data_IF_193411370624
#
_entry.id   IF_193411370624
#
_cell.length_a   1.000
_cell.length_b   1.000
_cell.length_c   1.000
_cell.angle_alpha   90.00
_cell.angle_beta   90.00
_cell.angle_gamma   90.00
#
_symmetry.space_group_name_H-M   'P 1'
#
loop_
_entity.id
_entity.type
_entity.pdbx_description
1 polymer ?
#
# COMPACT_ATOMS: atom_id res chain seq x y z
N UNK A 1 -40.85 -5.33 -6.87
CA UNK A 1 -42.10 -4.85 -5.45
C UNK A 1 -41.41 -5.12 -4.26
N UNK A 2 -40.91 -3.93 -4.11
CA UNK A 2 -40.15 -4.21 -2.58
C UNK A 2 -41.35 -4.57 -1.32
N UNK A 3 -41.55 -5.76 -0.62
CA UNK A 3 -42.54 -6.23 0.18
C UNK A 3 -42.71 -4.81 1.29
N UNK A 4 -44.37 -4.80 1.29
CA UNK A 4 -44.83 -3.96 1.99
C UNK A 4 -44.44 -2.93 3.28
N UNK A 5 -43.17 -4.70 4.12
CA UNK A 5 -42.91 -4.40 5.31
C UNK A 5 -41.40 -3.43 5.46
N UNK A 6 -40.99 -3.62 4.09
CA UNK A 6 -40.03 -2.63 3.86
C UNK A 6 -40.15 -0.64 3.51
N UNK A 7 -41.78 -0.89 3.18
CA UNK A 7 -41.83 0.50 2.66
C UNK A 7 -42.44 0.75 4.52
N UNK A 8 -42.61 0.05 5.51
CA UNK A 8 -43.30 0.31 6.10
C UNK A 8 -41.82 0.98 7.40
N UNK A 9 -41.34 0.48 7.54
CA UNK A 9 -39.57 0.52 8.16
C UNK A 9 -38.72 1.88 7.46
N UNK A 10 -38.87 2.00 6.64
CA UNK A 10 -38.91 3.28 5.65
C UNK A 10 -39.22 4.54 6.17
N UNK A 11 -41.04 4.23 6.43
CA UNK A 11 -41.45 5.36 6.96
C UNK A 11 -41.56 5.87 8.18
N UNK A 12 -41.37 4.50 9.09
CA UNK A 12 -41.15 4.77 10.88
C UNK A 12 -39.95 5.07 10.28
N UNK A 13 -39.26 5.10 9.80
CA UNK A 13 -37.31 5.51 9.96
C UNK A 13 -37.77 6.99 9.74
N UNK A 14 -38.02 7.37 8.27
CA UNK A 14 -38.10 8.35 8.11
C UNK A 14 -39.10 9.60 9.07
N UNK A 15 -40.31 9.45 9.63
CA UNK A 15 -40.55 9.59 10.91
C UNK A 15 -39.95 10.34 12.12
N UNK A 16 -39.12 9.20 12.53
CA UNK A 16 -38.17 9.01 13.34
C UNK A 16 -37.13 10.16 13.17
N UNK A 17 -36.90 10.43 11.74
CA UNK A 17 -36.00 11.85 11.32
C UNK A 17 -36.04 12.80 11.17
N UNK A 18 -37.62 13.05 10.77
CA UNK A 18 -38.17 14.56 10.69
C UNK A 18 -38.86 14.88 12.45
N UNK A 19 -38.02 13.89 13.33
CA UNK A 19 -38.74 14.22 14.93
C UNK A 19 -37.32 14.83 15.10
N UNK A 20 -36.57 14.47 15.06
CA UNK A 20 -35.34 14.46 15.92
C UNK A 20 -33.53 15.07 15.23
N UNK A 21 -33.87 15.13 13.56
CA UNK A 21 -33.04 16.20 13.02
C UNK A 21 -33.14 17.69 12.50
N UNK A 22 -32.96 18.51 13.08
CA UNK A 22 -33.40 19.84 12.36
C UNK A 22 -32.58 20.09 11.37
N UNK A 23 -31.92 19.18 10.57
CA UNK A 23 -31.30 19.18 8.84
C UNK A 23 -32.15 17.64 8.65
N UNK A 24 -33.36 18.16 7.55
CA UNK A 24 -33.53 17.08 6.63
C UNK A 24 -32.93 16.73 5.63
N UNK A 25 -32.16 17.26 5.22
CA UNK A 25 -30.99 16.91 4.47
C UNK A 25 -29.63 15.73 4.97
N UNK A 26 -29.49 15.55 6.14
CA UNK A 26 -28.70 14.80 6.84
C UNK A 26 -29.72 13.20 7.09
N UNK A 27 -31.07 13.57 7.60
CA UNK A 27 -31.92 12.43 7.43
C UNK A 27 -32.01 11.48 6.09
N UNK A 28 -31.84 11.93 5.45
CA UNK A 28 -32.00 11.60 3.33
C UNK A 28 -30.78 11.18 3.16
N UNK A 29 -29.25 11.62 3.40
CA UNK A 29 -28.49 11.08 3.06
C UNK A 29 -27.88 10.03 4.54
N UNK A 30 -28.43 9.63 5.44
CA UNK A 30 -28.46 8.80 6.28
C UNK A 30 -29.30 7.66 6.08
N UNK A 31 -30.17 7.56 5.33
CA UNK A 31 -31.32 6.86 4.53
C UNK A 31 -30.67 6.08 3.74
N UNK A 32 -29.74 7.32 2.66
CA UNK A 32 -29.34 7.18 1.41
C UNK A 32 -28.03 6.11 1.06
N UNK A 33 -27.30 6.24 1.96
CA UNK A 33 -26.20 5.76 2.82
C UNK A 33 -25.77 4.61 3.66
N UNK A 34 -27.38 4.21 4.74
CA UNK A 34 -27.29 2.89 5.64
C UNK A 34 -27.61 1.84 4.28
N UNK A 35 -26.27 0.86 4.79
CA UNK A 35 -27.08 -0.09 4.54
C UNK A 35 -28.01 -1.28 5.09
N UNK A 36 -28.53 -2.09 4.52
CA UNK A 36 -29.78 -2.48 4.42
C UNK A 36 -30.11 -3.58 5.42
N UNK A 37 -29.32 -4.37 6.11
CA UNK A 37 -28.87 -4.81 7.45
C UNK A 37 -28.40 -3.70 8.38
N UNK A 38 -28.55 -2.51 8.72
CA UNK A 38 -28.47 -1.22 9.24
C UNK A 38 -27.32 -1.45 10.15
N UNK A 39 -26.00 -2.26 9.82
CA UNK A 39 -24.79 -2.21 10.15
C UNK A 39 -23.79 -1.40 9.40
N UNK A 40 -23.70 -0.97 8.27
CA UNK A 40 -22.72 -0.24 7.85
C UNK A 40 -23.45 1.37 7.50
N UNK A 41 -22.64 2.21 7.71
CA UNK A 41 -23.19 3.70 7.41
C UNK A 41 -21.90 3.86 6.73
N UNK A 42 -21.82 4.52 5.40
CA UNK A 42 -20.43 5.23 5.35
C UNK A 42 -20.91 7.27 4.72
N UNK A 43 -20.61 8.07 5.23
CA UNK A 43 -21.12 9.05 5.22
C UNK A 43 -19.67 10.26 4.42
N UNK A 44 -18.82 9.70 4.17
CA UNK A 44 -17.24 10.10 3.40
C UNK A 44 -17.90 10.97 2.18
N UNK A 45 -16.86 12.03 2.57
CA UNK A 45 -16.38 13.00 1.46
C UNK A 45 -17.95 13.83 1.58
N UNK A 46 -19.15 13.59 2.43
CA UNK A 46 -20.50 14.44 2.94
C UNK A 46 -19.60 15.77 3.77
N UNK A 47 -19.48 17.16 3.13
CA UNK A 47 -19.43 18.22 4.13
C UNK A 47 -20.97 18.02 5.17
N UNK A 48 -19.84 18.39 6.27
CA UNK A 48 -21.31 17.91 7.56
C UNK A 48 -21.12 19.28 8.28
N UNK A 49 -21.53 20.09 8.84
CA UNK A 49 -21.24 20.93 10.40
C UNK A 49 -21.78 20.12 11.68
N UNK A 50 -21.48 21.00 12.75
CA UNK A 50 -21.41 20.75 13.96
C UNK A 50 -22.43 20.09 14.24
N UNK A 51 -23.34 20.63 14.23
CA UNK A 51 -25.45 20.16 14.36
C UNK A 51 -25.16 18.63 14.02
N UNK A 52 -24.53 18.34 12.58
CA UNK A 52 -25.18 16.90 11.84
C UNK A 52 -24.34 16.13 12.69
N UNK A 53 -23.14 16.22 13.24
CA UNK A 53 -22.24 14.97 14.06
C UNK A 53 -23.22 14.92 15.59
N UNK A 54 -24.03 16.13 16.22
CA UNK A 54 -24.87 15.94 17.12
C UNK A 54 -26.04 15.37 17.11
N UNK A 55 -26.54 15.71 15.79
CA UNK A 55 -27.92 15.37 15.16
C UNK A 55 -27.72 13.46 15.04
N UNK A 56 -26.51 13.40 14.20
CA UNK A 56 -26.01 11.47 13.92
C UNK A 56 -25.75 10.42 15.28
N UNK A 57 -25.40 11.52 17.06
CA UNK A 57 -25.48 10.54 17.56
C UNK A 57 -26.81 10.85 18.15
N UNK A 58 -27.89 11.15 18.32
CA UNK A 58 -29.18 10.73 18.86
C UNK A 58 -30.00 9.80 17.51
N UNK A 59 -29.49 9.84 16.46
CA UNK A 59 -30.22 8.30 15.73
C UNK A 59 -30.42 7.28 16.35
N UNK A 60 -31.26 7.01 17.19
CA UNK A 60 -31.60 5.14 17.77
C UNK A 60 -31.07 4.51 16.95
N UNK A 61 -32.00 4.63 15.69
CA UNK A 61 -31.60 3.23 14.37
C UNK A 61 -30.30 2.75 14.06
N UNK A 62 -29.13 3.61 14.63
CA UNK A 62 -27.90 3.49 14.77
C UNK A 62 -26.75 2.76 15.28
N UNK A 63 -28.14 2.13 16.09
CA UNK A 63 -27.26 0.96 17.89
C UNK A 63 -27.20 -0.51 17.04
N UNK A 64 -27.63 -0.73 15.70
CA UNK A 64 -26.74 -1.73 14.88
C UNK A 64 -25.36 -1.60 14.41
N UNK A 65 -25.05 -0.32 14.26
CA UNK A 65 -23.74 0.16 13.30
C UNK A 65 -22.52 -0.66 13.67
N UNK A 66 -22.00 -1.73 13.26
CA UNK A 66 -20.73 -2.34 13.28
C UNK A 66 -19.32 -1.50 12.15
N UNK A 67 -19.75 -0.97 11.31
CA UNK A 67 -19.13 0.00 10.59
C UNK A 67 -19.56 1.38 10.41
N UNK A 68 -19.08 2.18 10.55
CA UNK A 68 -18.87 4.13 10.74
C UNK A 68 -17.77 4.27 9.62
N UNK A 69 -17.73 5.20 8.19
CA UNK A 69 -16.72 6.04 7.93
C UNK A 69 -17.53 7.36 7.88
N UNK A 70 -16.70 8.49 8.52
CA UNK A 70 -16.82 10.02 8.42
C UNK A 70 -15.57 10.61 7.96
N UNK A 71 -14.49 9.96 6.81
CA UNK A 71 -13.83 10.73 6.00
C UNK A 71 -14.23 11.61 5.16
N UNK A 72 -13.66 12.85 5.94
CA UNK A 72 -13.83 14.14 4.67
C UNK A 72 -15.00 14.46 4.78
N UNK A 73 -15.54 14.74 6.09
CA UNK A 73 -16.60 15.31 6.75
C UNK A 73 -16.08 16.73 6.98
N UNK A 74 -15.19 17.14 7.54
CA UNK A 74 -15.19 18.33 8.26
C UNK A 74 -15.33 17.98 9.88
N UNK A 75 -15.24 16.79 10.11
CA UNK A 75 -15.28 16.46 11.59
C UNK A 75 -14.57 17.41 12.27
N UNK A 76 -14.78 18.09 13.57
CA UNK A 76 -13.84 18.77 14.42
C UNK A 76 -14.21 17.95 15.57
N UNK A 77 -12.43 17.95 16.42
CA UNK A 77 -13.04 17.72 18.00
C UNK A 77 -14.18 17.87 18.62
N UNK A 78 -15.10 19.29 18.65
CA UNK A 78 -16.16 19.26 18.85
C UNK A 78 -17.32 18.25 18.79
N UNK A 79 -17.31 17.91 17.40
CA UNK A 79 -17.76 16.95 16.36
C UNK A 79 -17.82 15.60 17.82
N UNK A 80 -16.57 15.43 17.29
CA UNK A 80 -16.54 14.03 17.82
C UNK A 80 -16.37 13.95 18.98
N UNK A 81 -16.53 14.94 19.85
CA UNK A 81 -17.09 14.61 21.38
C UNK A 81 -18.50 14.02 21.58
N UNK A 82 -19.34 14.86 20.53
CA UNK A 82 -20.99 14.44 20.41
C UNK A 82 -21.18 12.71 20.27
N UNK A 83 -20.67 12.42 19.17
CA UNK A 83 -20.49 11.18 18.62
C UNK A 83 -19.64 9.89 20.04
N UNK A 84 -18.75 9.96 20.27
CA UNK A 84 -18.00 9.55 20.82
C UNK A 84 -18.71 8.81 22.70
N UNK A 85 -19.13 10.52 22.94
CA UNK A 85 -19.93 10.24 23.90
C UNK A 85 -21.53 9.33 23.89
N UNK A 86 -22.21 8.87 22.83
CA UNK A 86 -23.27 8.29 23.00
C UNK A 86 -22.70 6.62 23.06
N UNK A 87 -24.12 6.17 23.30
CA UNK A 87 -24.11 4.49 23.93
C UNK A 87 -24.81 4.17 22.29
N UNK A 88 -24.75 4.26 21.20
CA UNK A 88 -25.44 4.19 19.88
C UNK A 88 -24.37 3.56 19.16
N UNK A 89 -22.81 3.86 19.49
CA UNK A 89 -21.86 3.51 18.41
C UNK A 89 -21.11 2.12 19.70
N UNK A 90 -21.46 1.42 20.51
CA UNK A 90 -21.37 0.54 21.20
C UNK A 90 -21.35 -0.96 20.47
N UNK A 91 -21.70 -0.43 19.09
CA UNK A 91 -21.18 -2.35 18.28
C UNK A 91 -20.27 -1.69 17.74
N UNK A 92 -19.93 -0.57 17.45
CA UNK A 92 -18.88 -0.68 16.23
C UNK A 92 -17.71 -1.16 16.53
N UNK A 93 -17.22 -2.11 15.02
CA UNK A 93 -16.06 -2.40 15.03
C UNK A 93 -14.85 -1.66 14.07
N UNK A 94 -15.15 -0.88 13.25
CA UNK A 94 -14.70 -0.33 12.39
C UNK A 94 -14.98 1.51 12.69
N UNK A 95 -14.22 2.13 12.98
CA UNK A 95 -14.66 3.76 12.95
C UNK A 95 -13.36 3.99 12.02
N UNK A 96 -13.87 4.75 10.92
CA UNK A 96 -12.90 6.01 9.93
C UNK A 96 -13.23 7.40 10.27
N UNK A 97 -11.92 7.85 10.45
CA UNK A 97 -11.74 9.33 10.78
C UNK A 97 -11.51 10.38 9.80
N UNK A 98 -10.57 9.66 8.66
CA UNK A 98 -9.82 10.34 7.63
C UNK A 98 -9.69 11.76 6.86
N UNK A 99 -8.58 12.41 7.28
CA UNK A 99 -9.25 13.71 6.42
C UNK A 99 -9.81 14.43 7.18
N UNK A 100 -9.79 14.57 8.60
CA UNK A 100 -10.38 15.78 8.96
C UNK A 100 -9.81 16.62 9.93
N UNK A 101 -10.22 17.54 10.66
CA UNK A 101 -9.60 18.56 12.07
C UNK A 101 -9.29 18.16 13.03
N UNK A 102 -9.12 16.92 13.25
CA UNK A 102 -8.90 16.22 14.78
C UNK A 102 -7.76 16.90 14.91
N UNK A 103 -7.60 17.28 16.48
CA UNK A 103 -6.26 17.67 16.92
C UNK A 103 -6.28 16.79 18.50
N UNK A 104 -5.20 16.94 19.58
CA UNK A 104 -4.87 16.53 20.53
C UNK A 104 -6.43 16.11 21.44
N UNK A 105 -7.61 17.25 21.51
CA UNK A 105 -8.38 17.66 22.11
C UNK A 105 -9.93 16.63 21.57
N UNK A 106 -9.86 16.60 20.60
CA UNK A 106 -10.67 15.58 19.76
C UNK A 106 -9.81 13.93 20.09
N UNK A 107 -9.06 13.67 20.27
CA UNK A 107 -8.28 12.14 20.63
C UNK A 107 -8.27 12.21 22.29
N UNK A 108 -8.47 13.41 22.95
CA UNK A 108 -9.02 13.20 24.15
C UNK A 108 -10.21 12.41 24.45
N UNK A 109 -11.10 13.32 24.09
CA UNK A 109 -12.47 12.80 24.06
C UNK A 109 -12.63 11.38 23.84
N UNK A 110 -11.55 10.76 22.51
CA UNK A 110 -12.13 10.02 22.04
C UNK A 110 -12.09 8.54 23.06
N UNK A 111 -10.61 9.22 23.68
CA UNK A 111 -9.53 7.89 24.61
C UNK A 111 -11.04 7.73 25.70
N UNK A 112 -11.52 8.56 25.71
CA UNK A 112 -12.56 8.82 26.98
C UNK A 112 -13.88 7.75 26.98
N UNK A 113 -14.19 7.68 25.91
CA UNK A 113 -15.34 6.75 25.43
C UNK A 113 -15.31 5.39 25.96
N UNK A 114 -16.30 4.89 27.02
CA UNK A 114 -16.57 3.71 27.33
C UNK A 114 -17.87 2.76 26.37
N UNK A 115 -18.14 3.44 25.13
CA UNK A 115 -19.10 2.89 24.41
C UNK A 115 -18.09 2.27 23.05
N UNK A 116 -16.80 2.72 22.96
CA UNK A 116 -16.03 2.15 21.84
C UNK A 116 -15.05 0.97 21.81
N UNK A 117 -15.37 0.54 23.21
CA UNK A 117 -14.85 -1.26 23.76
C UNK A 117 -14.62 -2.16 22.73
N UNK A 118 -15.38 -2.18 21.50
CA UNK A 118 -15.58 -3.20 20.58
C UNK A 118 -14.60 -2.76 19.54
N UNK A 119 -14.13 -1.84 19.40
CA UNK A 119 -13.66 -1.28 17.88
C UNK A 119 -12.55 -2.24 17.93
N UNK A 120 -12.59 -2.94 16.66
CA UNK A 120 -11.07 -3.72 16.19
C UNK A 120 -10.33 -3.15 15.24
N UNK A 121 -10.70 -2.04 14.51
CA UNK A 121 -10.15 -1.08 13.48
C UNK A 121 -10.59 0.66 13.90
N UNK A 122 -9.22 1.71 13.88
CA UNK A 122 -9.56 2.34 14.07
C UNK A 122 -8.63 3.10 12.91
N UNK A 123 -9.22 4.37 12.18
CA UNK A 123 -8.41 5.00 11.14
C UNK A 123 -8.44 6.10 11.46
N UNK A 124 -7.60 6.84 11.82
CA UNK A 124 -7.46 8.50 12.58
C UNK A 124 -6.01 9.53 11.32
N UNK A 125 -5.96 8.71 10.14
CA UNK A 125 -4.82 9.20 8.95
C UNK A 125 -5.92 10.72 8.58
N UNK A 126 -4.69 11.15 8.11
CA UNK A 126 -4.42 12.75 8.04
C UNK A 126 -5.35 13.44 8.74
N UNK A 127 -4.58 14.31 9.87
CA UNK A 127 -5.60 14.52 10.77
C UNK A 127 -4.90 15.69 11.60
N UNK A 128 -4.92 16.17 12.92
CA UNK A 128 -4.00 17.35 13.53
C UNK A 128 -3.19 16.93 14.37
N UNK A 129 -3.40 15.32 14.86
CA UNK A 129 -3.01 15.05 16.00
C UNK A 129 -1.27 14.63 16.20
N UNK A 130 -1.19 15.60 17.55
CA UNK A 130 0.16 15.73 17.91
C UNK A 130 0.54 14.85 18.66
N UNK A 131 1.79 14.86 19.69
CA UNK A 131 2.27 14.00 20.61
C UNK A 131 1.20 13.49 21.47
N UNK A 132 0.47 14.59 22.25
CA UNK A 132 0.03 14.77 23.26
C UNK A 132 -1.60 14.21 23.05
N UNK A 133 -2.09 14.25 21.54
CA UNK A 133 -2.71 13.68 21.33
C UNK A 133 -2.98 11.77 21.38
N UNK A 134 -1.64 11.29 20.75
CA UNK A 134 -1.14 10.11 21.17
C UNK A 134 -0.88 9.49 21.96
N UNK A 135 0.03 9.99 22.88
CA UNK A 135 -0.04 10.07 23.99
C UNK A 135 -1.41 9.08 25.41
N UNK A 136 -2.43 10.40 24.82
CA UNK A 136 -3.50 9.70 25.67
C UNK A 136 -4.50 9.11 24.90
N UNK A 137 -4.22 8.64 23.82
CA UNK A 137 -4.71 7.56 22.90
C UNK A 137 -3.84 6.49 23.40
N UNK A 138 -3.08 6.33 23.00
CA UNK A 138 -2.27 4.79 23.28
C UNK A 138 -1.72 4.55 24.96
N UNK A 139 -2.79 5.10 26.10
CA UNK A 139 -2.98 4.84 27.20
C UNK A 139 -4.52 4.89 27.71
N UNK A 140 -5.58 4.49 26.17
CA UNK A 140 -6.79 4.36 26.21
C UNK A 140 -7.12 2.86 26.15
N UNK A 141 -8.31 2.58 27.10
CA UNK A 141 -8.72 1.45 26.86
C UNK A 141 -9.29 1.12 25.20
N UNK A 142 -9.85 2.01 24.46
CA UNK A 142 -10.08 2.22 23.10
C UNK A 142 -8.85 1.46 22.44
N UNK A 143 -7.72 1.54 22.49
CA UNK A 143 -6.77 0.76 21.75
C UNK A 143 -6.35 -0.64 22.15
N UNK A 144 -7.32 -1.08 23.07
CA UNK A 144 -6.89 -2.43 23.92
C UNK A 144 -7.88 -3.52 22.93
N UNK A 145 -8.44 -3.16 22.01
CA UNK A 145 -9.25 -3.85 21.16
C UNK A 145 -8.75 -4.26 19.70
N UNK A 146 -7.99 -3.44 19.35
CA UNK A 146 -7.80 -2.82 18.31
C UNK A 146 -6.62 -3.95 17.42
N UNK A 147 -7.19 -4.62 15.96
CA UNK A 147 -6.15 -5.28 15.20
C UNK A 147 -5.68 -4.12 14.54
N UNK A 148 -6.34 -3.33 14.08
CA UNK A 148 -5.41 -2.17 12.48
C UNK A 148 -5.83 -1.26 13.08
N UNK A 149 -4.64 -0.01 13.43
CA UNK A 149 -4.64 0.99 13.79
C UNK A 149 -3.59 2.16 12.89
N UNK A 150 -4.39 2.79 12.04
CA UNK A 150 -3.89 3.86 10.72
C UNK A 150 -3.48 5.38 11.78
N UNK A 151 -2.50 5.86 12.02
CA UNK A 151 -2.38 7.48 12.42
C UNK A 151 -1.48 8.28 11.77
N UNK A 152 -1.40 7.54 10.08
CA UNK A 152 -0.49 8.43 9.07
C UNK A 152 -0.71 9.41 9.01
N UNK A 153 0.33 10.40 8.26
CA UNK A 153 -0.21 11.85 8.32
C UNK A 153 -0.45 12.60 9.18
N UNK A 154 -0.45 12.16 10.50
CA UNK A 154 -0.39 13.46 11.52
C UNK A 154 1.29 13.17 12.38
N UNK A 155 1.43 14.46 13.71
CA UNK A 155 2.66 14.80 14.14
C UNK A 155 2.58 13.94 15.13
N UNK A 156 2.72 12.94 15.20
CA UNK A 156 2.89 12.12 16.20
C UNK A 156 4.03 12.30 17.39
N UNK A 157 5.35 12.41 16.58
CA UNK A 157 6.80 12.73 17.06
C UNK A 157 7.17 11.34 18.44
N UNK A 158 8.56 11.37 18.43
CA UNK A 158 8.96 10.38 19.29
C UNK A 158 8.79 10.40 20.77
N UNK A 159 8.00 11.57 21.05
CA UNK A 159 7.72 11.55 22.49
C UNK A 159 6.17 10.56 22.65
N UNK A 160 5.24 11.02 21.42
CA UNK A 160 4.12 10.35 21.11
C UNK A 160 3.97 8.94 21.28
N UNK A 161 5.09 8.04 20.37
CA UNK A 161 5.19 6.91 20.15
C UNK A 161 5.98 6.59 21.67
N UNK A 162 6.92 7.53 22.37
CA UNK A 162 7.00 6.35 23.38
C UNK A 162 5.77 6.10 24.49
N UNK A 163 5.10 6.92 24.59
CA UNK A 163 3.75 6.50 25.32
C UNK A 163 2.96 5.13 24.94
N UNK A 164 3.31 4.38 23.95
CA UNK A 164 2.89 2.91 23.84
C UNK A 164 4.17 1.91 24.58
N UNK A 165 5.17 2.11 24.96
CA UNK A 165 5.62 1.49 25.85
C UNK A 165 5.36 1.66 26.94
N UNK A 166 4.55 2.96 27.68
CA UNK A 166 4.00 3.38 29.13
C UNK A 166 2.72 2.61 28.69
N UNK A 167 1.94 1.99 27.79
CA UNK A 167 0.68 0.79 27.70
C UNK A 167 0.63 0.27 28.74
N UNK A 168 -0.06 0.13 29.35
CA UNK A 168 -0.47 -0.55 30.85
C UNK A 168 -0.64 -2.02 30.37
N UNK A 169 -1.15 -2.45 28.79
CA UNK A 169 -1.56 -3.97 28.17
C UNK A 169 -0.98 -4.25 27.00
N UNK A 170 -0.71 -5.05 26.66
CA UNK A 170 -0.54 -5.88 25.48
C UNK A 170 -1.25 -5.28 24.44
N UNK A 171 -0.91 -5.07 23.20
CA UNK A 171 -1.42 -4.36 22.51
C UNK A 171 -1.96 -5.80 21.30
N UNK A 172 -3.19 -5.83 21.08
CA UNK A 172 -3.29 -6.70 20.09
C UNK A 172 -2.72 -6.64 18.54
N UNK A 173 -2.54 -5.73 18.24
CA UNK A 173 -2.36 -4.91 17.21
C UNK A 173 -1.96 -5.73 15.97
N UNK A 174 -2.19 -5.82 15.07
CA UNK A 174 -1.44 -6.35 13.82
C UNK A 174 -1.14 -5.73 12.65
N UNK A 175 -1.69 -4.66 12.66
CA UNK A 175 -1.71 -3.44 11.55
C UNK A 175 -1.41 -1.70 12.15
N UNK A 176 -0.59 -1.19 11.95
CA UNK A 176 0.12 -0.48 12.80
C UNK A 176 0.48 0.52 11.32
N UNK A 177 0.14 1.58 10.90
CA UNK A 177 0.50 2.76 10.20
C UNK A 177 1.05 3.66 10.69
N UNK A 178 2.01 4.18 10.74
CA UNK A 178 3.27 5.73 11.04
C UNK A 178 3.67 6.28 9.68
N UNK A 179 3.31 6.29 8.96
CA UNK A 179 3.54 6.70 7.50
C UNK A 179 3.24 8.36 7.81
N UNK A 180 4.27 9.09 7.47
CA UNK A 180 4.22 10.42 7.56
C UNK A 180 4.10 11.08 9.39
N UNK A 181 4.73 10.49 10.41
CA UNK A 181 4.14 10.91 11.49
C UNK A 181 5.31 11.42 12.02
N UNK A 182 6.51 11.91 11.79
CA UNK A 182 7.54 12.76 12.25
C UNK A 182 8.32 11.76 13.05
N UNK A 183 8.58 10.92 13.35
CA UNK A 183 9.20 9.54 14.27
C UNK A 183 10.96 9.82 14.01
N UNK A 184 11.26 9.85 12.69
CA UNK A 184 12.93 9.47 12.82
C UNK A 184 13.25 8.14 13.63
N UNK A 185 14.57 8.39 13.55
CA UNK A 185 15.58 7.48 14.32
C UNK A 185 14.63 7.60 15.55
N UNK A 186 14.37 8.19 16.56
CA UNK A 186 14.26 8.23 17.86
C UNK A 186 12.78 7.94 18.27
N UNK A 187 12.14 8.06 16.94
CA UNK A 187 10.78 6.97 17.21
C UNK A 187 10.94 5.77 17.38
N UNK A 188 12.02 5.03 16.28
CA UNK A 188 12.35 3.84 16.23
C UNK A 188 13.31 3.26 17.73
N UNK A 189 13.90 4.10 18.17
CA UNK A 189 14.51 3.48 19.08
C UNK A 189 13.33 3.61 20.41
N UNK A 190 12.32 4.11 20.27
CA UNK A 190 11.47 3.95 21.53
C UNK A 190 10.60 2.91 21.13
N UNK A 191 10.42 2.87 19.77
CA UNK A 191 9.23 1.20 19.40
C UNK A 191 10.24 0.30 19.43
N UNK A 192 11.67 -0.27 19.22
CA UNK A 192 12.38 -0.74 19.69
C UNK A 192 12.91 -1.46 21.34
N UNK A 193 12.39 -0.49 22.21
CA UNK A 193 12.41 -0.67 23.52
C UNK A 193 10.98 -1.39 24.04
N UNK A 194 10.33 -1.83 23.31
CA UNK A 194 8.79 -2.18 23.66
C UNK A 194 8.55 -3.75 23.04
N UNK A 195 8.22 -4.69 24.19
CA UNK A 195 7.50 -5.92 24.00
C UNK A 195 6.16 -6.25 23.16
N UNK A 196 5.44 -5.13 24.03
CA UNK A 196 3.72 -4.77 23.31
C UNK A 196 3.59 -5.13 22.17
N UNK A 197 4.15 -5.18 21.12
CA UNK A 197 3.84 -5.30 19.62
C UNK A 197 3.71 -7.08 19.05
N UNK A 198 3.97 -7.50 19.94
CA UNK A 198 4.76 -9.38 19.45
C UNK A 198 3.54 -9.62 18.43
N UNK A 199 2.64 -8.91 18.53
CA UNK A 199 1.69 -9.74 17.46
C UNK A 199 1.56 -8.89 15.81
N UNK A 200 2.40 -7.90 15.55
CA UNK A 200 2.40 -7.17 14.46
C UNK A 200 2.91 -7.72 13.30
N UNK A 201 1.90 -7.66 12.41
CA UNK A 201 2.53 -8.33 11.23
C UNK A 201 3.12 -7.46 9.88
N UNK A 202 2.02 -6.24 10.17
CA UNK A 202 2.32 -4.95 9.21
C UNK A 202 2.59 -3.67 9.71
N UNK A 203 3.63 -3.09 9.21
CA UNK A 203 4.07 -2.05 9.96
C UNK A 203 4.84 -0.96 9.08
N UNK A 204 3.91 0.28 8.65
CA UNK A 204 4.01 1.33 7.67
C UNK A 204 5.03 2.08 8.25
N UNK A 205 6.37 2.79 8.11
CA UNK A 205 6.96 3.66 8.60
C UNK A 205 7.27 4.57 7.40
N UNK A 206 6.97 4.88 6.16
CA UNK A 206 7.02 5.47 5.11
C UNK A 206 7.07 6.80 5.79
N UNK A 207 8.15 7.64 4.49
CA UNK A 207 8.13 9.28 4.91
C UNK A 207 8.30 10.08 6.27
N UNK A 208 9.83 9.27 7.39
CA UNK A 208 9.66 9.44 8.37
C UNK A 208 10.77 9.89 8.47
N UNK A 209 11.91 10.20 7.98
CA UNK A 209 13.44 10.31 8.07
C UNK A 209 13.79 9.35 8.44
N UNK A 210 13.62 8.04 8.55
CA UNK A 210 14.46 6.52 8.78
C UNK A 210 15.84 6.78 8.40
N UNK A 211 16.88 6.84 9.29
CA UNK A 211 17.92 6.28 8.58
C UNK A 211 18.49 5.03 8.79
N UNK A 212 20.19 4.77 9.05
CA UNK A 212 20.27 3.49 9.43
C UNK A 212 20.70 2.86 11.02
N UNK A 213 20.55 3.99 11.75
CA UNK A 213 20.63 4.47 12.88
C UNK A 213 19.43 4.00 13.66
N UNK A 214 17.98 3.94 13.35
CA UNK A 214 17.05 3.85 13.29
C UNK A 214 16.58 2.13 13.12
N UNK A 215 16.61 1.66 11.63
CA UNK A 215 16.79 0.42 10.96
C UNK A 215 17.84 -0.48 12.61
N UNK A 216 19.09 0.12 12.67
CA UNK A 216 19.76 -0.90 13.66
C UNK A 216 19.50 -1.12 14.99
N UNK A 217 18.39 0.00 15.36
CA UNK A 217 18.07 -0.10 17.04
C UNK A 217 16.76 -1.54 16.72
N UNK A 218 15.86 -1.23 15.48
CA UNK A 218 15.17 -2.27 15.49
C UNK A 218 15.70 -3.89 15.28
N UNK A 219 16.65 -3.54 14.45
CA UNK A 219 17.19 -4.98 14.03
C UNK A 219 17.66 -6.01 15.43
N UNK A 220 18.40 -4.89 16.45
CA UNK A 220 19.08 -5.59 17.55
C UNK A 220 18.19 -5.70 18.85
N UNK A 221 16.65 -5.55 19.00
CA UNK A 221 15.55 -5.12 19.86
C UNK A 221 14.89 -6.57 19.14
N UNK A 222 14.20 -6.66 18.40
CA UNK A 222 13.90 -7.60 17.71
C UNK A 222 12.01 -7.68 18.44
N UNK A 223 11.80 -6.28 18.28
CA UNK A 223 10.10 -6.07 18.83
C UNK A 223 8.98 -6.76 17.86
N UNK A 224 9.57 -7.10 17.01
CA UNK A 224 7.98 -7.62 15.78
C UNK A 224 8.62 -9.32 15.40
N UNK A 225 8.40 -10.36 16.50
CA UNK A 225 9.13 -11.41 15.87
C UNK A 225 7.63 -12.02 14.62
N UNK A 226 6.68 -11.30 14.26
CA UNK A 226 5.52 -11.75 13.68
C UNK A 226 5.35 -11.02 12.27
N UNK A 227 6.40 -10.09 12.30
CA UNK A 227 6.36 -9.20 11.10
C UNK A 227 6.61 -9.78 9.67
N UNK A 228 5.64 -9.67 8.86
CA UNK A 228 5.31 -10.25 7.56
C UNK A 228 5.71 -8.89 6.27
N UNK A 229 5.26 -8.16 6.84
CA UNK A 229 5.40 -6.89 6.08
C UNK A 229 6.10 -5.76 6.39
N UNK A 230 7.40 -4.88 5.45
CA UNK A 230 7.85 -3.96 6.78
C UNK A 230 7.81 -3.19 5.61
N UNK A 231 7.51 -1.79 5.83
CA UNK A 231 7.00 -0.44 4.39
C UNK A 231 8.17 0.65 5.17
N UNK A 232 9.28 1.15 4.30
CA UNK A 232 10.08 2.04 4.59
C UNK A 232 10.04 3.08 3.37
N UNK A 233 9.42 3.42 2.59
CA UNK A 233 9.46 3.91 1.65
C UNK A 233 9.58 5.65 1.64
N UNK A 234 10.00 5.97 0.97
CA UNK A 234 11.24 7.69 1.48
C UNK A 234 11.83 8.14 2.38
N UNK A 235 12.53 6.89 3.35
CA UNK A 235 13.48 7.39 3.91
C UNK A 235 14.76 6.83 3.83
N UNK A 236 15.64 7.21 4.59
CA UNK A 236 17.22 7.51 3.74
C UNK A 236 17.73 6.46 4.76
N UNK A 237 17.14 5.21 4.25
CA UNK A 237 18.08 4.23 5.55
C UNK A 237 19.20 3.92 4.98
N UNK A 238 19.43 3.64 3.83
CA UNK A 238 20.83 3.25 3.22
C UNK A 238 21.63 2.09 3.48
N UNK A 239 22.30 2.25 2.46
CA UNK A 239 23.30 0.39 2.79
C UNK A 239 23.32 -0.16 4.16
N UNK A 240 24.20 0.80 5.25
CA UNK A 240 23.93 -0.39 6.48
C UNK A 240 22.73 -0.12 7.26
N UNK A 241 21.83 0.36 6.84
CA UNK A 241 20.02 0.08 7.61
C UNK A 241 19.82 -1.08 6.64
N UNK A 242 19.94 -1.70 5.69
CA UNK A 242 19.65 -2.42 4.80
C UNK A 242 20.59 -3.98 5.34
N UNK A 243 22.11 -3.64 5.47
CA UNK A 243 23.07 -4.90 6.18
C UNK A 243 22.30 -5.34 8.03
N UNK A 244 22.31 -4.37 8.61
CA UNK A 244 21.62 -4.29 9.72
C UNK A 244 19.73 -5.26 9.28
N UNK A 245 19.19 -4.61 8.60
CA UNK A 245 17.74 -5.84 8.41
C UNK A 245 18.57 -7.17 7.76
N UNK A 246 19.41 -6.98 7.06
CA UNK A 246 19.50 -8.37 6.16
C UNK A 246 20.30 -9.44 7.23
N UNK A 247 21.30 -9.04 8.36
CA UNK A 247 22.11 -10.10 9.26
C UNK A 247 20.80 -9.98 10.65
N UNK A 248 19.96 -9.73 10.54
CA UNK A 248 19.16 -9.38 11.77
C UNK A 248 18.19 -10.71 12.10
N UNK A 249 18.18 -11.33 12.76
CA UNK A 249 16.90 -12.58 12.86
C UNK A 249 15.94 -12.10 13.06
N UNK A 250 15.43 -10.80 13.65
CA UNK A 250 14.44 -9.90 14.06
C UNK A 250 13.17 -9.52 12.75
N UNK A 251 13.75 -9.83 11.44
CA UNK A 251 13.24 -9.87 10.22
C UNK A 251 12.98 -11.21 9.24
N UNK A 252 13.45 -12.24 9.74
CA UNK A 252 13.22 -13.43 9.24
C UNK A 252 11.77 -14.02 8.98
N UNK A 253 11.24 -13.49 9.35
CA UNK A 253 9.50 -13.65 8.95
C UNK A 253 9.08 -12.90 7.88
N UNK A 254 9.84 -12.18 7.19
CA UNK A 254 9.26 -11.13 6.20
C UNK A 254 8.81 -11.73 5.07
N UNK A 255 7.79 -11.52 4.71
CA UNK A 255 7.18 -11.80 3.42
C UNK A 255 7.50 -10.49 2.27
N UNK A 256 7.27 -9.40 2.82
CA UNK A 256 7.15 -8.11 1.79
C UNK A 256 7.89 -7.07 2.14
N UNK A 257 9.05 -6.75 1.32
CA UNK A 257 10.02 -5.59 1.78
C UNK A 257 9.62 -4.24 0.84
N UNK A 258 9.77 -3.17 1.31
CA UNK A 258 9.79 -2.18 0.07
C UNK A 258 10.44 -1.15 0.79
N UNK A 259 11.03 -0.55 -0.31
CA UNK A 259 12.12 0.58 0.36
C UNK A 259 12.35 1.60 -0.80
N UNK A 260 10.93 1.99 -1.52
CA UNK A 260 11.20 2.67 -2.58
C UNK A 260 11.82 4.08 -2.07
N UNK A 261 12.62 4.84 -3.29
CA UNK A 261 13.54 5.73 -2.66
C UNK A 261 14.52 5.81 -1.28
N UNK A 262 14.83 4.77 -1.01
CA UNK A 262 15.57 4.45 0.49
C UNK A 262 17.43 4.80 0.65
N UNK A 263 17.57 5.73 -0.45
CA UNK A 263 19.42 5.85 -0.82
C UNK A 263 19.86 4.92 -0.74
N UNK A 264 19.59 3.89 -1.45
CA UNK A 264 19.82 2.64 -1.37
C UNK A 264 21.16 2.18 -2.47
N UNK A 265 22.16 1.75 -1.96
CA UNK A 265 23.24 1.15 -3.60
C UNK A 265 23.84 -0.36 -4.20
N UNK A 266 24.36 -0.20 -4.85
CA UNK A 266 24.63 -1.78 -5.10
C UNK A 266 25.22 -2.63 -4.05
N UNK A 267 25.53 -1.88 -2.56
CA UNK A 267 25.83 -2.75 -1.61
C UNK A 267 24.82 -3.04 -0.56
N UNK A 268 23.49 -2.23 -1.07
CA UNK A 268 22.63 -3.06 0.02
C UNK A 268 21.48 -4.50 -0.72
N UNK A 269 22.15 -4.20 -2.04
CA UNK A 269 21.28 -5.22 -3.12
C UNK A 269 22.38 -6.22 -2.56
N UNK A 270 23.68 -6.70 -2.73
CA UNK A 270 24.50 -7.27 -2.06
C UNK A 270 24.17 -7.64 -0.26
N UNK A 271 24.32 -6.89 0.29
CA UNK A 271 23.53 -7.48 1.46
C UNK A 271 22.33 -8.38 1.67
N UNK A 272 21.44 -7.74 0.76
CA UNK A 272 19.92 -8.74 0.51
C UNK A 272 20.14 -9.94 0.03
N UNK A 273 21.22 -10.48 -1.01
CA UNK A 273 21.47 -11.38 -1.50
C UNK A 273 22.37 -12.47 -0.64
N UNK A 274 23.20 -11.88 0.39
CA UNK A 274 24.00 -12.53 1.12
C UNK A 274 23.01 -13.23 2.53
N UNK A 275 22.46 -12.00 2.86
CA UNK A 275 21.47 -13.01 3.85
C UNK A 275 21.08 -13.92 4.28
N UNK A 276 21.36 -14.32 5.41
CA UNK A 276 21.00 -15.71 5.81
C UNK A 276 19.85 -15.62 6.65
N UNK A 277 18.93 -14.76 7.03
CA UNK A 277 17.55 -14.72 7.18
C UNK A 277 16.12 -14.16 6.60
N UNK A 278 16.44 -13.36 5.54
CA UNK A 278 15.47 -13.27 4.29
C UNK A 278 15.47 -14.07 3.35
N UNK A 279 14.94 -15.12 3.64
CA UNK A 279 15.00 -16.32 2.56
C UNK A 279 13.64 -16.17 2.13
N UNK A 280 12.42 -15.84 2.84
CA UNK A 280 11.13 -15.74 2.91
C UNK A 280 10.04 -15.00 1.87
N UNK A 281 11.44 -13.80 1.43
CA UNK A 281 10.45 -12.47 0.54
C UNK A 281 9.92 -13.01 -0.39
N UNK A 282 8.53 -12.44 -1.01
CA UNK A 282 7.68 -12.61 -1.68
C UNK A 282 7.38 -11.54 -2.63
N UNK A 283 7.27 -10.12 -1.99
CA UNK A 283 7.67 -8.80 -2.33
C UNK A 283 8.73 -8.37 -2.24
N UNK A 284 9.69 -7.91 -3.23
CA UNK A 284 10.61 -6.89 -3.18
C UNK A 284 10.65 -5.49 -3.63
N UNK A 285 10.43 -4.56 -3.44
CA UNK A 285 10.68 -2.97 -3.78
C UNK A 285 11.37 -2.35 -3.10
N UNK A 286 12.43 -2.42 -4.75
CA UNK A 286 13.57 -1.28 -4.64
C UNK A 286 13.90 0.08 -5.44
N UNK A 287 12.48 0.15 -5.85
CA UNK A 287 12.37 1.00 -6.97
C UNK A 287 12.93 3.04 -6.45
N UNK A 288 13.44 3.74 -7.67
CA UNK A 288 14.04 4.86 -7.27
C UNK A 288 15.50 4.80 -6.31
N UNK A 289 16.31 4.04 -6.87
CA UNK A 289 17.35 3.64 -5.92
C UNK A 289 18.30 3.69 -6.86
N UNK A 290 19.73 3.35 -6.19
CA UNK A 290 20.96 3.06 -7.03
C UNK A 290 21.73 2.22 -7.22
N UNK A 291 21.00 1.06 -7.34
CA UNK A 291 21.24 -0.57 -6.98
C UNK A 291 22.47 -0.93 -8.33
N UNK A 292 22.08 -0.65 -9.65
CA UNK A 292 23.05 -0.47 -10.68
C UNK A 292 23.05 -2.44 -10.95
N UNK A 293 23.63 -2.61 -11.90
CA UNK A 293 24.06 -4.18 -12.35
C UNK A 293 24.53 -5.06 -11.49
N UNK A 294 25.23 -4.10 -11.03
CA UNK A 294 26.51 -5.72 -10.26
C UNK A 294 25.27 -5.83 -8.82
N UNK A 295 24.24 -4.88 -8.45
CA UNK A 295 23.50 -5.11 -7.47
C UNK A 295 22.65 -6.27 -7.77
N UNK A 296 21.61 -5.90 -8.61
CA UNK A 296 21.32 -6.51 -9.61
C UNK A 296 21.71 -8.44 -9.97
N UNK A 297 22.89 -8.07 -10.33
CA UNK A 297 23.34 -9.49 -10.40
C UNK A 297 23.50 -10.23 -9.04
N UNK A 298 23.88 -9.72 -7.99
CA UNK A 298 24.12 -10.56 -6.82
C UNK A 298 23.18 -10.59 -6.73
N UNK A 299 21.64 -10.02 -6.68
CA UNK A 299 20.39 -10.31 -6.46
C UNK A 299 20.32 -11.74 -6.91
N UNK A 300 20.01 -11.51 -8.53
CA UNK A 300 19.83 -12.76 -9.38
C UNK A 300 20.18 -14.24 -9.00
N UNK A 301 21.68 -14.10 -8.64
CA UNK A 301 22.72 -15.23 -8.56
C UNK A 301 21.71 -15.76 -7.11
N UNK A 302 21.47 -15.41 -6.02
CA UNK A 302 20.75 -15.44 -4.73
C UNK A 302 19.93 -16.60 -4.60
N UNK A 303 20.21 -17.11 -3.98
CA UNK A 303 18.81 -18.36 -3.58
C UNK A 303 17.66 -17.31 -2.61
N UNK A 304 17.87 -16.54 -2.00
CA UNK A 304 16.69 -16.09 -1.47
C UNK A 304 15.85 -15.09 -2.27
N UNK A 305 15.66 -14.88 -3.73
CA UNK A 305 14.51 -14.62 -4.40
C UNK A 305 13.96 -15.17 -5.17
N UNK A 306 14.64 -16.67 -4.91
CA UNK A 306 13.33 -17.94 -5.38
C UNK A 306 12.15 -18.15 -4.80
N UNK A 307 11.59 -17.33 -4.00
CA UNK A 307 10.34 -17.07 -3.94
C UNK A 307 9.76 -15.96 -4.18
N UNK A 308 10.70 -15.17 -4.79
CA UNK A 308 9.78 -14.00 -5.19
C UNK A 308 8.77 -13.67 -6.10
N UNK A 309 7.41 -13.31 -5.90
CA UNK A 309 6.65 -12.77 -7.25
C UNK A 309 6.15 -11.79 -7.61
N UNK A 310 6.70 -10.70 -6.93
CA UNK A 310 6.70 -8.68 -7.40
C UNK A 310 8.58 -9.01 -7.07
N UNK A 311 8.95 -8.05 -8.08
CA UNK A 311 10.01 -7.77 -7.86
C UNK A 311 10.00 -6.17 -8.60
N UNK A 312 10.03 -5.11 -7.73
CA UNK A 312 10.21 -3.79 -8.28
C UNK A 312 11.85 -3.11 -8.37
N UNK A 313 12.47 -2.57 -9.64
CA UNK A 313 13.79 -2.65 -10.07
C UNK A 313 13.37 -1.36 -10.42
N UNK A 314 12.50 -0.74 -10.37
CA UNK A 314 12.29 0.66 -11.79
C UNK A 314 13.09 1.85 -11.69
N UNK A 315 13.45 2.64 -12.21
CA UNK A 315 14.44 4.12 -11.88
C UNK A 315 15.82 3.70 -10.94
N UNK A 316 16.85 2.42 -11.47
CA UNK A 316 17.70 1.58 -10.84
C UNK A 316 19.10 2.01 -11.51
N UNK A 317 19.29 2.68 -12.71
CA UNK A 317 20.31 2.43 -13.97
C UNK A 317 20.96 1.10 -13.75
N UNK A 318 19.64 0.55 -14.13
CA UNK A 318 20.54 -1.55 -14.51
C UNK A 318 21.41 -1.66 -15.52
N UNK A 319 21.10 -0.44 -16.50
CA UNK A 319 21.60 -0.65 -17.89
C UNK A 319 20.86 -2.49 -19.01
N UNK A 320 21.69 -2.93 -19.67
CA UNK A 320 21.42 -3.74 -20.76
C UNK A 320 21.77 -5.25 -19.70
N UNK A 321 23.19 -4.72 -18.96
CA UNK A 321 23.58 -6.25 -18.35
C UNK A 321 22.50 -6.54 -17.41
N UNK A 322 22.22 -5.33 -16.39
CA UNK A 322 21.70 -5.84 -15.11
C UNK A 322 20.08 -6.90 -15.67
N UNK A 323 19.64 -6.38 -16.66
CA UNK A 323 18.58 -6.81 -17.54
C UNK A 323 19.26 -8.15 -17.98
N UNK A 324 20.05 -9.11 -18.07
CA UNK A 324 20.74 -9.93 -18.65
C UNK A 324 20.64 -10.48 -17.40
N UNK A 325 21.31 -10.04 -16.25
CA UNK A 325 21.35 -10.78 -15.28
C UNK A 325 19.91 -11.58 -14.71
N UNK A 326 18.91 -10.48 -14.99
CA UNK A 326 17.77 -11.32 -14.52
C UNK A 326 17.36 -12.03 -15.43
N UNK A 327 17.83 -12.47 -16.73
CA UNK A 327 16.96 -12.50 -17.75
C UNK A 327 17.97 -14.50 -17.05
N UNK A 328 19.17 -14.62 -16.98
CA UNK A 328 19.93 -15.50 -16.73
C UNK A 328 19.56 -16.29 -15.46
N UNK A 329 18.92 -15.65 -14.53
CA UNK A 329 18.63 -16.42 -13.25
C UNK A 329 18.20 -17.63 -13.10
N UNK A 330 18.52 -18.68 -12.52
CA UNK A 330 17.84 -19.77 -11.88
C UNK A 330 16.95 -19.61 -10.69
N UNK A 331 16.94 -18.69 -10.28
CA UNK A 331 16.38 -18.37 -9.03
C UNK A 331 14.90 -17.79 -9.25
N UNK A 332 14.63 -16.94 -10.36
CA UNK A 332 13.34 -16.16 -10.48
C UNK A 332 11.89 -17.42 -11.46
N UNK A 333 12.03 -18.01 -10.93
CA UNK A 333 11.17 -19.09 -11.75
C UNK A 333 9.94 -18.62 -10.82
N UNK A 334 9.63 -17.91 -9.73
CA UNK A 334 8.33 -17.88 -9.46
C UNK A 334 7.83 -16.29 -9.56
N UNK A 335 8.77 -15.52 -10.55
CA UNK A 335 8.06 -14.04 -10.78
C UNK A 335 7.37 -14.19 -11.26
N UNK A 336 6.17 -13.47 -11.35
CA UNK A 336 4.59 -12.65 -11.71
C UNK A 336 4.72 -11.26 -12.32
N UNK A 337 5.34 -10.66 -11.68
CA UNK A 337 5.48 -9.13 -12.03
C UNK A 337 6.82 -8.56 -11.97
N UNK A 338 7.35 -8.00 -12.83
CA UNK A 338 8.53 -7.64 -12.88
C UNK A 338 8.32 -6.24 -13.56
N UNK A 339 8.91 -5.26 -12.67
CA UNK A 339 9.16 -3.41 -13.02
C UNK A 339 10.35 -3.34 -13.03
N UNK A 340 10.55 -2.62 -14.29
CA UNK A 340 11.80 -2.57 -14.92
C UNK A 340 11.66 -0.92 -15.47
N UNK A 341 10.63 -0.10 -15.22
CA UNK A 341 10.50 1.54 -15.64
C UNK A 341 11.83 1.75 -15.19
N UNK A 342 12.39 2.99 -16.76
CA UNK A 342 13.20 3.95 -16.72
C UNK A 342 15.09 3.15 -16.15
N UNK A 343 15.47 2.45 -16.17
CA UNK A 343 16.78 1.68 -16.22
C UNK A 343 17.26 1.60 -17.61
N UNK A 344 16.99 2.29 -19.01
CA UNK A 344 17.89 1.66 -19.97
C UNK A 344 18.69 0.56 -20.38
N UNK A 345 18.11 -0.28 -20.30
CA UNK A 345 17.74 -1.73 -20.66
C UNK A 345 17.92 -1.72 -22.07
N UNK A 346 17.46 -0.61 -22.90
CA UNK A 346 17.94 -1.10 -24.07
C UNK A 346 17.27 -2.27 -25.19
N UNK A 347 17.55 -2.51 -26.05
CA UNK A 347 16.87 -3.83 -27.37
C UNK A 347 18.34 -5.05 -26.56
N UNK A 348 19.21 -4.89 -26.25
CA UNK A 348 19.94 -6.13 -25.52
C UNK A 348 19.46 -6.66 -24.46
N UNK A 349 19.13 -5.64 -23.58
CA UNK A 349 18.42 -6.00 -22.47
C UNK A 349 17.04 -6.90 -22.63
N UNK A 350 16.08 -6.07 -23.11
CA UNK A 350 14.54 -6.68 -23.64
C UNK A 350 14.75 -8.38 -24.49
N UNK A 351 15.97 -7.90 -25.67
CA UNK A 351 15.89 -9.36 -26.17
C UNK A 351 16.83 -10.09 -25.06
N UNK A 352 17.42 -10.26 -24.20
CA UNK A 352 17.41 -11.03 -23.23
C UNK A 352 16.39 -11.62 -22.01
N UNK A 353 15.06 -10.57 -21.72
CA UNK A 353 14.43 -11.05 -20.93
C UNK A 353 13.50 -11.92 -21.75
N UNK A 354 13.10 -11.38 -23.04
CA UNK A 354 12.43 -12.08 -24.13
C UNK A 354 12.96 -13.64 -24.22
N UNK A 355 13.98 -14.05 -24.14
CA UNK A 355 14.70 -15.21 -24.11
C UNK A 355 14.93 -16.19 -23.08
N UNK A 356 14.73 -15.57 -21.80
CA UNK A 356 14.86 -16.07 -20.55
C UNK A 356 13.70 -17.46 -20.31
N UNK A 357 14.96 -18.81 -19.82
CA UNK A 357 14.75 -19.98 -19.32
C UNK A 357 13.86 -20.07 -17.78
N UNK A 358 13.95 -19.36 -17.37
CA UNK A 358 13.21 -18.71 -15.98
C UNK A 358 11.74 -18.07 -15.91
N UNK A 359 11.73 -16.64 -16.43
CA UNK A 359 10.69 -15.91 -16.49
C UNK A 359 9.49 -16.76 -16.90
N UNK A 360 9.31 -17.69 -17.06
CA UNK A 360 8.00 -18.54 -17.71
C UNK A 360 6.75 -18.28 -17.05
N UNK A 361 6.79 -17.99 -15.79
CA UNK A 361 5.53 -16.85 -15.69
C UNK A 361 4.96 -15.93 -15.08
N UNK A 362 6.04 -15.02 -15.77
CA UNK A 362 5.30 -13.76 -15.49
C UNK A 362 3.91 -13.64 -16.25
N UNK A 363 3.38 -12.82 -15.74
CA UNK A 363 2.52 -12.09 -15.80
C UNK A 363 2.07 -10.60 -16.06
N UNK A 364 2.95 -9.58 -15.73
CA UNK A 364 2.93 -8.76 -15.88
C UNK A 364 4.54 -7.92 -16.24
N UNK A 365 4.84 -7.08 -16.97
CA UNK A 365 6.06 -6.90 -17.29
C UNK A 365 5.94 -5.17 -18.10
N UNK A 366 6.76 -4.30 -16.28
CA UNK A 366 6.57 -2.62 -17.16
C UNK A 366 8.05 -2.18 -17.22
N UNK A 367 8.18 -2.16 -18.87
CA UNK A 367 9.12 -1.96 -19.50
C UNK A 367 9.14 -0.12 -19.36
N UNK A 368 8.54 0.80 -19.23
CA UNK A 368 8.13 2.35 -19.44
C UNK A 368 9.10 3.08 -19.43
N UNK A 369 9.18 3.96 -19.59
CA UNK A 369 10.12 5.49 -19.23
C UNK A 369 11.37 4.93 -19.86
N UNK A 370 11.94 5.61 -20.86
CA UNK A 370 13.64 5.88 -20.79
C UNK A 370 14.44 4.33 -21.01
N UNK A 371 13.98 3.36 -20.89
CA UNK A 371 14.19 2.12 -21.50
C UNK A 371 15.08 1.93 -22.49
N UNK A 372 14.35 2.97 -23.61
CA UNK A 372 15.48 3.19 -25.18
C UNK A 372 15.07 1.79 -25.94
N UNK A 373 13.84 1.07 -25.74
CA UNK A 373 13.52 -0.20 -26.19
C UNK A 373 13.16 0.54 -27.99
N UNK A 374 13.81 -0.30 -28.63
CA UNK A 374 13.25 -0.37 -29.90
C UNK A 374 12.85 -1.34 -31.07
N UNK A 375 12.82 -1.30 -32.25
CA UNK A 375 11.66 -2.34 -32.56
C UNK A 375 12.69 -3.72 -32.81
N UNK A 376 13.51 -3.88 -32.60
CA UNK A 376 14.25 -5.20 -32.75
C UNK A 376 13.92 -5.72 -31.12
N UNK A 377 14.31 -5.17 -29.89
CA UNK A 377 13.83 -5.54 -28.78
C UNK A 377 12.68 -5.93 -28.75
N UNK A 378 11.51 -5.17 -29.55
CA UNK A 378 9.85 -5.24 -29.10
C UNK A 378 9.84 -6.43 -29.90
N UNK A 379 10.42 -6.71 -31.07
CA UNK A 379 10.23 -7.71 -31.21
C UNK A 379 10.35 -9.28 -31.04
N UNK A 380 11.62 -9.26 -30.23
CA UNK A 380 12.25 -10.06 -29.50
C UNK A 380 10.99 -10.73 -28.66
N UNK A 381 10.26 -9.43 -27.85
CA UNK A 381 9.36 -9.36 -26.68
C UNK A 381 7.74 -10.37 -27.23
N UNK A 382 7.64 -9.99 -28.73
CA UNK A 382 6.22 -10.46 -29.28
C UNK A 382 6.55 -11.92 -29.79
N UNK A 383 8.09 -12.21 -29.79
CA UNK A 383 8.14 -13.33 -30.42
C UNK A 383 8.20 -14.51 -29.37
N UNK A 384 8.55 -14.12 -27.86
CA UNK A 384 9.17 -14.69 -26.94
C UNK A 384 8.47 -15.89 -26.69
N UNK A 385 8.86 -17.01 -26.08
CA UNK A 385 7.62 -18.16 -26.04
C UNK A 385 7.88 -18.21 -24.84
N UNK A 386 9.16 -17.78 -23.87
CA UNK A 386 9.28 -17.53 -22.62
C UNK A 386 8.04 -17.05 -21.96
N UNK A 387 7.61 -15.61 -22.41
CA UNK A 387 6.60 -14.46 -21.94
C UNK A 387 5.50 -14.64 -22.37
N UNK A 388 5.16 -16.27 -22.75
CA UNK A 388 3.59 -16.31 -23.55
C UNK A 388 2.48 -16.13 -22.00
N UNK A 389 3.31 -15.99 -20.78
CA UNK A 389 1.80 -16.19 -19.90
C UNK A 389 1.41 -14.56 -19.45
N UNK A 390 2.05 -14.20 -19.92
CA UNK A 390 1.76 -12.73 -19.94
C UNK A 390 0.20 -11.93 -19.77
N UNK A 391 0.10 -10.99 -19.04
CA UNK A 391 -1.42 -10.57 -18.92
C UNK A 391 -1.03 -8.81 -19.16
N UNK A 392 -0.34 -8.66 -18.73
CA UNK A 392 0.11 -7.06 -18.94
C UNK A 392 0.99 -6.61 -19.45
N UNK A 393 1.74 -5.96 -20.37
CA UNK A 393 2.76 -5.50 -20.69
C UNK A 393 2.83 -3.99 -20.76
N UNK A 394 3.62 -3.25 -20.76
CA UNK A 394 3.30 -1.94 -20.63
C UNK A 394 5.04 -1.31 -20.91
N UNK A 395 5.15 -0.43 -22.24
CA UNK A 395 6.11 -0.25 -23.19
C UNK A 395 6.05 1.18 -23.37
N UNK A 396 5.54 1.98 -22.57
CA UNK A 396 4.83 3.41 -22.82
C UNK A 396 6.25 4.21 -22.59
N UNK A 397 6.28 5.46 -23.46
CA UNK A 397 7.46 6.49 -23.40
C UNK A 397 9.30 5.33 -24.02
N UNK A 398 8.98 4.47 -25.35
CA UNK A 398 10.20 3.62 -25.39
C UNK A 398 10.21 4.43 -27.10
N UNK A 399 10.70 3.84 -27.80
CA UNK A 399 10.92 4.04 -29.21
C UNK A 399 10.65 2.79 -30.35
N UNK A 400 9.55 2.02 -30.00
CA UNK A 400 9.34 0.98 -30.61
C UNK A 400 9.21 0.95 -32.55
N UNK A 401 8.75 2.08 -32.80
CA UNK A 401 7.99 2.53 -34.02
C UNK A 401 7.02 1.78 -34.60
N UNK A 402 6.57 2.05 -35.83
CA UNK A 402 5.62 1.40 -36.55
C UNK A 402 5.75 -0.44 -36.79
N UNK A 403 7.44 -0.62 -36.91
CA UNK A 403 8.15 -2.05 -37.04
C UNK A 403 7.84 -2.76 -35.44
N UNK A 404 7.85 -2.47 -34.26
CA UNK A 404 7.54 -3.07 -33.14
C UNK A 404 5.89 -3.25 -33.12
N UNK A 405 5.61 -2.11 -33.41
CA UNK A 405 3.72 -2.09 -32.84
C UNK A 405 3.35 -3.05 -34.23
N UNK A 406 3.66 -3.67 -35.26
CA UNK A 406 3.46 -4.66 -36.61
C UNK A 406 3.82 -5.84 -35.83
N UNK A 407 5.03 -6.05 -35.07
CA UNK A 407 5.30 -7.27 -34.15
C UNK A 407 4.88 -7.71 -33.25
N UNK A 408 4.26 -6.26 -32.43
CA UNK A 408 3.06 -7.06 -31.17
C UNK A 408 2.09 -7.29 -31.85
N UNK A 409 1.52 -7.00 -32.98
CA UNK A 409 0.15 -6.83 -33.62
C UNK A 409 -0.21 -7.93 -34.20
N UNK A 410 1.10 -8.88 -34.50
CA UNK A 410 1.00 -10.19 -35.17
C UNK A 410 1.47 -11.20 -34.21
N UNK A 411 1.29 -11.01 -32.69
CA UNK A 411 2.54 -11.60 -31.89
C UNK A 411 1.31 -12.81 -31.68
N UNK A 412 1.85 -14.37 -32.04
CA UNK A 412 0.98 -14.92 -31.28
C UNK A 412 1.19 -15.72 -30.19
N UNK A 413 2.31 -15.70 -29.17
CA UNK A 413 2.84 -15.91 -28.41
C UNK A 413 2.24 -14.64 -27.13
N UNK A 414 2.04 -13.95 -27.38
CA UNK A 414 1.07 -12.45 -26.35
C UNK A 414 -0.59 -12.74 -26.64
N UNK A 415 -0.63 -14.11 -26.77
CA UNK A 415 -2.25 -14.06 -27.70
C UNK A 415 -3.00 -13.91 -26.17
N UNK A 416 -2.46 -14.53 -24.89
CA UNK A 416 -2.89 -14.11 -23.79
C UNK A 416 -3.07 -12.76 -22.84
N UNK A 417 -2.53 -11.83 -23.57
CA UNK A 417 -2.43 -10.41 -23.07
C UNK A 417 -4.01 -9.58 -23.15
N UNK A 418 -4.14 -9.18 -22.12
CA UNK A 418 -5.26 -8.41 -21.29
C UNK A 418 -4.96 -6.62 -21.85
N UNK A 419 -4.05 -6.39 -21.27
CA UNK A 419 -3.70 -5.28 -21.20
C UNK A 419 -2.19 -4.58 -21.66
N UNK A 420 -2.20 -3.68 -23.12
CA UNK A 420 -1.20 -3.14 -23.63
C UNK A 420 -1.34 -2.17 -23.74
N UNK A 421 0.13 -1.05 -22.88
CA UNK A 421 0.18 0.22 -22.65
C UNK A 421 1.40 0.89 -24.16
N UNK A 422 1.68 1.04 -25.18
CA UNK A 422 2.32 1.53 -25.91
C UNK A 422 2.63 3.04 -26.14
N UNK A 423 1.75 3.96 -25.35
CA UNK A 423 1.76 5.46 -25.68
C UNK A 423 3.18 6.05 -25.65
N UNK A 424 3.14 6.72 -26.46
CA UNK A 424 4.27 7.92 -25.98
C UNK A 424 5.40 6.90 -27.58
N UNK A 425 5.24 6.49 -28.30
CA UNK A 425 6.27 4.90 -28.84
C UNK A 425 6.75 5.58 -30.07
N UNK A 426 6.57 7.00 -30.78
CA UNK A 426 6.96 7.62 -32.04
C UNK A 426 6.30 6.59 -33.44
N UNK A 427 4.54 5.95 -32.77
CA UNK A 427 3.55 5.48 -33.59
C UNK A 427 3.18 6.64 -34.83
N UNK A 428 3.19 5.94 -35.93
CA UNK A 428 2.77 6.95 -37.17
C UNK A 428 1.20 5.97 -37.25
N UNK A 429 0.25 6.49 -38.04
CA UNK A 429 -1.13 6.12 -38.19
C UNK A 429 -1.40 4.65 -38.86
N UNK A 430 -0.62 4.10 -39.36
CA UNK A 430 -0.13 2.99 -39.64
C UNK A 430 0.43 1.59 -38.56
N UNK A 431 1.19 2.36 -37.59
CA UNK A 431 1.48 1.60 -36.40
C UNK A 431 0.25 1.67 -35.51
N UNK A 432 -0.40 2.41 -34.82
CA UNK A 432 -1.67 2.47 -34.59
C UNK A 432 -2.42 1.58 -34.87
N UNK A 433 -2.97 1.43 -36.15
CA UNK A 433 -3.63 0.72 -37.35
C UNK A 433 -3.78 -0.61 -37.29
N UNK A 434 -1.90 -1.09 -36.85
CA UNK A 434 -1.67 -2.60 -36.87
C UNK A 434 -1.94 -2.99 -35.08
N UNK A 435 -2.38 -2.23 -34.82
CA UNK A 435 -2.09 -2.61 -33.15
C UNK A 435 -3.79 -2.73 -32.80
N UNK A 436 -4.77 -1.55 -33.44
CA UNK A 436 -6.46 -1.98 -33.32
C UNK A 436 -6.74 -2.70 -33.56
N UNK A 437 -6.26 -2.95 -35.07
CA UNK A 437 -7.00 -4.11 -35.51
C UNK A 437 -6.02 -5.60 -35.66
N UNK A 438 -5.48 -5.92 -34.55
CA UNK A 438 -4.77 -6.58 -34.95
C UNK A 438 -6.01 -8.07 -34.25
N UNK A 439 -5.31 -9.15 -35.11
CA UNK A 439 -6.26 -10.56 -35.24
C UNK A 439 -5.42 -11.68 -34.35
N UNK A 440 -4.39 -11.16 -33.72
CA UNK A 440 -3.77 -12.21 -32.48
C UNK A 440 -3.80 -11.90 -31.35
N UNK A 441 -3.87 -10.93 -31.00
CA UNK A 441 -3.81 -10.25 -29.77
C UNK A 441 -5.59 -10.64 -29.29
N UNK A 442 -6.14 -11.74 -29.29
CA UNK A 442 -7.70 -12.11 -29.32
C UNK A 442 -8.14 -11.52 -27.90
N UNK A 443 -7.50 -11.80 -26.94
CA UNK A 443 -7.83 -11.06 -24.89
C UNK A 443 -7.45 -9.91 -24.98
N UNK A 444 -7.26 -8.64 -25.44
CA UNK A 444 -6.96 -7.24 -25.44
C UNK A 444 -8.11 -7.28 -24.94
N UNK A 445 -8.30 -6.35 -23.78
CA UNK A 445 -9.03 -5.47 -23.50
C UNK A 445 -8.79 -4.20 -23.38
N UNK A 446 -7.83 -4.04 -22.69
CA UNK A 446 -7.18 -2.45 -22.83
C UNK A 446 -6.03 -2.25 -23.57
N UNK A 447 -5.98 -1.26 -24.52
CA UNK A 447 -5.34 -1.05 -25.34
C UNK A 447 -5.04 0.77 -25.45
N UNK A 448 -3.71 0.90 -25.07
CA UNK A 448 -3.25 2.18 -24.92
C UNK A 448 -2.38 3.00 -25.57
N UNK A 449 -2.48 3.82 -26.79
CA UNK A 449 -1.60 4.19 -27.65
C UNK A 449 -1.24 5.74 -27.87
N UNK A 450 -1.60 6.22 -27.10
CA UNK A 450 -1.48 7.93 -27.04
C UNK A 450 -1.07 8.41 -25.67
#
# INVERSE_FOLDING_TARGET
MADAKDIDDSLEFLRYFEKYTQNPDLGMLVQEKLSLDKKSLNLGSNKMIEEDFKSLAEIEPLYQLEFLSLDETGLTSSGLKHLVGTKLFSNLKTLTLANNNLDDEGIFYLSKSAHLSQLTELSLNSNEIGMLGAKVLFSSPVVSGLITLDLSYNRIEPLGIKAISEAPQKLPWRNLNLRDTCLGDDGLKQIAKHVCLEDLETLDLSDNTITSAGMEALARANPFPKIKRLILNNNPVGDDGIYAIAQSDAFSTLQELTLLNASLTTDSAISLSESKTLTGLKLLDLNNNDVRAEGVEALAQSANVKRLEILDLGENKLGPEGACALAESEHLANLRHLRLNNNNIMDKGAIALAGSKTLVNLEALFLENENWIHAPGTKAIAESQSLSSLKKLVLTLNVIGDEGARALANSKSLAGLTNLNVAGNKLSPSGDNALIHSTALVNLKTLEIV
#
